data_IF_952038011977
#
_entry.id   IF_952038011977
#
_cell.length_a   1.000
_cell.length_b   1.000
_cell.length_c   1.000
_cell.angle_alpha   90.00
_cell.angle_beta   90.00
_cell.angle_gamma   90.00
#
_symmetry.space_group_name_H-M   'P 1'
#
loop_
_entity.id
_entity.type
_entity.pdbx_description
1 polymer ?
#
# COMPACT_ATOMS: atom_id res chain seq x y z
N UNK A 1 -25.87 37.99 -68.76
CA UNK A 1 -26.39 39.59 -68.81
C UNK A 1 -25.68 39.59 -67.28
N UNK A 2 -24.15 40.45 -67.32
CA UNK A 2 -24.38 41.55 -67.52
C UNK A 2 -24.41 42.00 -65.98
N UNK A 3 -23.63 43.21 -64.88
CA UNK A 3 -23.16 43.67 -64.88
C UNK A 3 -22.48 43.82 -63.47
N UNK A 4 -21.07 44.25 -62.99
CA UNK A 4 -19.56 45.12 -63.19
C UNK A 4 -21.31 46.01 -62.26
N UNK A 5 -20.29 46.70 -61.55
CA UNK A 5 -18.32 47.14 -60.67
C UNK A 5 -18.88 48.09 -59.48
N UNK A 6 -18.21 48.14 -59.10
CA UNK A 6 -16.71 49.59 -58.82
C UNK A 6 -16.57 49.71 -57.48
N UNK A 7 -15.50 49.37 -57.17
CA UNK A 7 -14.76 50.70 -56.15
C UNK A 7 -15.35 52.14 -55.66
N UNK A 8 -14.81 51.85 -54.11
CA UNK A 8 -14.14 53.33 -53.47
C UNK A 8 -13.87 52.97 -52.67
N UNK A 9 -12.51 53.31 -52.17
CA UNK A 9 -11.60 53.00 -51.45
C UNK A 9 -11.58 54.49 -50.16
N UNK A 10 -11.64 54.41 -48.93
CA UNK A 10 -11.44 55.46 -48.12
C UNK A 10 -10.60 54.97 -46.68
N UNK A 11 -9.21 55.32 -46.84
CA UNK A 11 -7.70 55.29 -45.99
C UNK A 11 -8.64 55.56 -44.31
N UNK A 12 -9.08 55.10 -43.49
CA UNK A 12 -8.84 55.94 -42.16
C UNK A 12 -7.52 54.55 -41.47
N UNK A 13 -6.56 55.50 -41.35
CA UNK A 13 -5.53 55.22 -40.33
C UNK A 13 -5.61 55.03 -38.56
N UNK A 14 -6.49 53.92 -38.36
CA UNK A 14 -6.19 54.33 -36.71
C UNK A 14 -5.25 53.41 -36.32
N UNK A 15 -4.15 53.50 -35.14
CA UNK A 15 -3.45 52.99 -34.80
C UNK A 15 -4.10 52.40 -33.63
N UNK A 16 -3.83 50.92 -33.67
CA UNK A 16 -4.12 50.17 -32.61
C UNK A 16 -3.18 49.32 -32.03
N UNK A 17 -3.02 49.80 -31.17
CA UNK A 17 -1.44 48.79 -30.20
C UNK A 17 -1.79 47.43 -29.92
N UNK A 18 -1.13 46.92 -30.01
CA UNK A 18 -0.84 45.17 -30.67
C UNK A 18 0.00 45.31 -29.18
N UNK A 19 -1.01 44.62 -27.74
CA UNK A 19 -0.70 44.36 -26.66
C UNK A 19 -0.52 42.48 -27.18
N UNK A 20 0.87 42.23 -26.91
CA UNK A 20 0.84 40.77 -27.26
C UNK A 20 0.69 40.39 -26.25
N UNK A 21 -0.23 39.91 -26.31
CA UNK A 21 -0.66 38.65 -25.12
C UNK A 21 0.21 37.20 -25.36
N UNK A 22 1.19 37.37 -24.51
CA UNK A 22 2.00 36.36 -24.84
C UNK A 22 1.15 34.79 -24.00
N UNK A 23 0.66 34.00 -24.91
CA UNK A 23 0.59 32.70 -24.29
C UNK A 23 1.76 32.00 -23.93
N UNK A 24 1.55 32.06 -22.72
CA UNK A 24 2.86 31.42 -22.00
C UNK A 24 2.56 29.71 -21.95
N UNK A 25 3.00 29.20 -22.72
CA UNK A 25 3.12 27.67 -22.82
C UNK A 25 3.31 27.18 -21.13
N UNK A 26 2.69 27.53 -20.02
CA UNK A 26 3.23 26.58 -18.90
C UNK A 26 3.37 25.16 -19.28
N UNK A 27 4.75 24.97 -19.51
CA UNK A 27 5.44 23.63 -19.71
C UNK A 27 5.10 23.11 -17.85
N UNK A 28 3.66 22.48 -17.62
CA UNK A 28 3.71 21.45 -16.98
C UNK A 28 4.98 20.79 -16.29
N UNK A 29 5.46 21.32 -15.43
CA UNK A 29 6.49 20.07 -14.98
C UNK A 29 6.27 19.28 -14.28
N UNK A 30 6.28 18.16 -14.61
CA UNK A 30 5.75 16.86 -13.91
C UNK A 30 6.83 16.16 -12.85
N UNK A 31 7.73 16.83 -12.91
CA UNK A 31 8.80 16.60 -11.79
C UNK A 31 8.35 17.44 -10.56
N UNK A 32 7.49 17.99 -10.54
CA UNK A 32 7.20 18.49 -9.01
C UNK A 32 6.19 17.79 -8.17
N UNK A 33 4.97 16.65 -8.87
CA UNK A 33 4.25 16.02 -8.16
C UNK A 33 4.99 14.74 -7.59
N UNK A 34 5.62 14.04 -7.66
CA UNK A 34 6.18 13.48 -6.79
C UNK A 34 7.19 13.81 -5.43
N UNK A 35 7.12 14.67 -5.18
CA UNK A 35 7.79 15.29 -3.94
C UNK A 35 6.74 15.60 -3.24
N UNK A 36 5.43 16.09 -3.63
CA UNK A 36 4.37 16.45 -2.49
C UNK A 36 3.87 15.58 -1.82
N UNK A 37 4.20 13.80 -1.91
CA UNK A 37 4.27 12.95 -0.77
C UNK A 37 4.94 13.29 0.38
N UNK A 38 6.16 13.82 0.03
CA UNK A 38 6.94 13.70 1.34
C UNK A 38 7.24 15.47 2.02
N UNK A 39 6.40 16.39 1.90
CA UNK A 39 6.42 17.38 2.31
C UNK A 39 6.23 17.83 3.70
N UNK A 40 6.96 18.58 4.34
CA UNK A 40 7.02 19.10 5.83
C UNK A 40 5.26 18.82 6.48
N UNK A 41 4.85 18.39 6.73
CA UNK A 41 3.08 18.68 7.15
C UNK A 41 2.87 19.49 8.44
N UNK A 42 4.26 20.68 8.71
CA UNK A 42 4.25 21.45 9.96
C UNK A 42 3.33 21.16 10.98
N UNK A 43 3.50 19.97 11.53
CA UNK A 43 2.83 19.04 12.77
C UNK A 43 4.32 18.86 13.59
N UNK A 44 3.51 19.44 15.27
CA UNK A 44 4.65 18.87 16.04
C UNK A 44 5.04 17.55 16.38
N UNK A 45 5.67 17.15 16.89
CA UNK A 45 6.20 15.34 17.19
C UNK A 45 5.27 15.31 18.27
N UNK A 46 5.07 13.97 18.28
CA UNK A 46 4.22 14.13 19.19
C UNK A 46 5.47 13.17 20.55
N UNK A 47 6.01 14.16 21.45
CA UNK A 47 6.37 14.09 22.93
C UNK A 47 6.29 13.07 23.56
N UNK A 48 7.51 12.12 23.95
CA UNK A 48 7.56 11.69 25.34
C UNK A 48 7.71 12.24 26.56
N UNK A 49 7.02 12.65 27.44
CA UNK A 49 7.01 13.18 28.66
C UNK A 49 8.22 13.07 29.01
N UNK A 50 9.40 13.83 29.52
CA UNK A 50 10.65 13.73 29.74
C UNK A 50 10.71 13.36 31.72
N UNK A 51 9.44 13.24 31.83
CA UNK A 51 9.13 12.82 33.39
C UNK A 51 8.06 11.85 33.23
N UNK A 52 8.47 10.48 33.25
CA UNK A 52 8.13 9.41 33.44
C UNK A 52 6.96 9.19 34.44
N UNK A 53 5.82 9.69 34.51
CA UNK A 53 5.25 10.04 35.71
C UNK A 53 3.93 10.03 34.89
N UNK A 54 3.20 10.03 33.83
CA UNK A 54 2.09 9.77 33.15
C UNK A 54 1.64 8.48 33.39
N UNK A 55 1.07 7.92 34.44
CA UNK A 55 0.28 7.15 34.97
C UNK A 55 -0.71 6.52 33.48
N UNK A 56 -0.51 5.50 32.72
CA UNK A 56 -1.67 5.55 31.35
C UNK A 56 -1.94 4.15 31.75
N UNK A 57 -1.76 3.75 33.44
CA UNK A 57 -2.24 2.23 34.02
C UNK A 57 -4.01 2.07 33.21
N UNK A 58 -4.95 1.43 32.70
CA UNK A 58 -6.21 1.50 32.37
C UNK A 58 -6.55 2.17 31.08
N UNK A 59 -5.35 3.11 30.52
CA UNK A 59 -5.94 3.98 28.90
C UNK A 59 -5.80 2.50 28.27
N UNK A 60 -7.13 2.99 27.06
CA UNK A 60 -7.57 1.61 26.12
C UNK A 60 -7.48 2.77 24.94
N UNK A 61 -6.44 2.03 23.74
CA UNK A 61 -6.44 2.58 22.21
C UNK A 61 -6.83 1.64 21.24
N UNK A 62 -7.08 1.84 20.17
CA UNK A 62 -7.39 1.17 18.98
C UNK A 62 -6.37 1.29 18.08
N UNK A 63 -5.92 0.03 17.70
CA UNK A 63 -5.01 0.06 16.68
C UNK A 63 -5.93 -0.88 15.25
N UNK A 64 -5.96 0.21 14.20
CA UNK A 64 -6.36 -0.47 13.04
C UNK A 64 -5.41 -1.54 12.22
N UNK A 65 -6.27 -2.29 11.70
CA UNK A 65 -5.13 -2.90 11.06
C UNK A 65 -5.82 -3.48 9.97
N UNK A 66 -5.54 -3.88 8.68
CA UNK A 66 -5.92 -4.88 7.40
C UNK A 66 -6.66 -6.29 8.13
N UNK A 67 -7.23 -6.99 7.50
CA UNK A 67 -7.88 -7.91 7.96
C UNK A 67 -7.34 -9.57 8.08
N UNK A 68 -6.37 -9.42 7.25
CA UNK A 68 -5.49 -10.54 7.17
C UNK A 68 -4.24 -10.40 8.51
N UNK A 69 -4.48 -9.37 8.96
CA UNK A 69 -3.15 -9.25 10.25
C UNK A 69 -3.21 -10.21 11.64
N UNK A 70 -2.47 -11.11 11.67
CA UNK A 70 -2.72 -12.02 13.05
C UNK A 70 -1.69 -11.41 13.89
N UNK A 71 -1.85 -10.67 15.20
CA UNK A 71 -0.38 -10.45 16.14
C UNK A 71 0.30 -11.64 16.36
N UNK A 72 1.33 -11.64 16.91
CA UNK A 72 1.78 -12.89 17.38
C UNK A 72 1.54 -13.01 18.97
N UNK A 73 1.16 -14.87 19.25
CA UNK A 73 0.49 -14.97 20.32
C UNK A 73 1.42 -14.35 21.39
N UNK A 74 0.30 -13.63 22.14
CA UNK A 74 0.90 -12.50 23.49
C UNK A 74 1.25 -11.85 23.92
N UNK A 75 1.59 -10.89 22.43
CA UNK A 75 1.95 -9.87 21.76
C UNK A 75 1.48 -8.51 22.79
N UNK A 76 0.27 -8.27 22.34
CA UNK A 76 -0.50 -7.19 23.27
C UNK A 76 -0.64 -7.50 24.95
N UNK A 77 -0.49 -8.80 24.94
CA UNK A 77 -0.53 -8.90 26.96
C UNK A 77 0.88 -9.13 27.51
N UNK A 78 2.13 -9.02 26.59
CA UNK A 78 3.12 -8.66 26.70
C UNK A 78 3.09 -6.82 27.43
N UNK A 79 2.80 -6.31 26.09
CA UNK A 79 2.51 -4.63 25.97
C UNK A 79 1.55 -4.21 27.04
N UNK A 80 0.71 -4.77 27.94
CA UNK A 80 -0.26 -4.71 28.39
C UNK A 80 0.23 -4.81 29.97
N UNK A 81 1.21 -5.97 30.24
CA UNK A 81 1.31 -6.31 31.42
C UNK A 81 2.48 -5.64 31.86
N UNK A 82 3.59 -4.83 31.13
CA UNK A 82 4.62 -3.74 30.58
C UNK A 82 3.92 -2.54 31.24
N UNK A 83 2.79 -1.65 30.26
CA UNK A 83 2.62 -0.56 30.23
C UNK A 83 1.35 -0.08 30.90
N UNK A 84 0.54 -1.25 31.56
CA UNK A 84 -0.75 -0.90 31.63
C UNK A 84 -1.68 -1.05 30.81
N UNK A 85 -1.26 -0.44 29.32
CA UNK A 85 -1.90 0.22 28.61
C UNK A 85 -2.88 -0.86 27.95
N UNK A 86 -4.18 -1.26 27.40
CA UNK A 86 -5.12 -2.04 26.40
C UNK A 86 -4.69 -1.70 25.10
N UNK A 87 -4.82 -2.82 24.20
CA UNK A 87 -5.08 -2.62 22.61
C UNK A 87 -5.91 -3.42 22.49
N UNK A 88 -6.75 -2.45 21.98
CA UNK A 88 -8.24 -2.76 21.16
C UNK A 88 -7.53 -3.44 19.26
N UNK A 89 -7.64 -4.51 19.00
CA UNK A 89 -7.61 -4.10 17.66
C UNK A 89 -8.81 -4.51 16.81
N UNK A 90 -8.63 -3.18 15.48
CA UNK A 90 -10.18 -2.79 15.01
C UNK A 90 -9.11 -3.15 13.45
N UNK A 91 -9.98 -4.74 12.95
CA UNK A 91 -9.80 -5.05 11.74
C UNK A 91 -10.62 -4.25 10.77
N UNK A 92 -9.77 -4.07 9.72
CA UNK A 92 -10.73 -3.44 8.47
C UNK A 92 -10.36 -4.24 7.29
N UNK A 93 -10.84 -3.51 6.52
CA UNK A 93 -10.63 -4.39 5.36
C UNK A 93 -8.94 -4.90 4.62
N UNK A 94 -8.84 -4.72 3.65
CA UNK A 94 -7.44 -4.64 3.18
C UNK A 94 -6.84 -3.33 3.10
N UNK A 95 -5.49 -3.07 3.25
CA UNK A 95 -4.93 -2.15 2.97
C UNK A 95 -5.75 -0.73 2.60
N UNK A 96 -5.20 -1.06 1.18
CA UNK A 96 -6.07 0.47 0.45
C UNK A 96 -7.82 0.77 0.80
N UNK A 97 -8.64 -0.20 1.45
CA UNK A 97 -9.58 0.42 1.87
C UNK A 97 -9.43 1.09 3.28
N UNK A 98 -8.75 0.37 4.28
CA UNK A 98 -8.12 0.86 5.46
C UNK A 98 -7.58 2.12 5.15
N UNK A 99 -6.36 2.50 4.26
CA UNK A 99 -6.62 3.88 4.20
C UNK A 99 -7.38 4.88 3.61
N UNK A 100 -8.21 4.38 2.40
CA UNK A 100 -9.37 5.34 2.21
C UNK A 100 -10.27 5.97 3.06
N UNK A 101 -11.01 5.25 4.38
CA UNK A 101 -11.60 5.53 5.58
C UNK A 101 -10.79 5.84 6.46
N UNK A 102 -9.37 5.73 6.59
CA UNK A 102 -8.83 6.77 7.37
C UNK A 102 -8.48 8.67 6.76
N UNK A 103 -8.56 8.76 5.91
CA UNK A 103 -8.38 9.77 4.84
C UNK A 103 -9.98 10.40 5.27
N UNK A 104 -11.01 9.74 5.31
CA UNK A 104 -12.25 10.64 5.01
C UNK A 104 -12.22 10.97 6.97
N UNK A 105 -11.86 10.19 7.43
CA UNK A 105 -11.68 10.38 8.99
C UNK A 105 -10.61 11.08 9.44
N UNK A 106 -10.10 11.95 8.78
CA UNK A 106 -8.54 12.94 9.11
C UNK A 106 -8.49 13.58 10.12
N UNK A 107 -8.63 13.50 11.35
CA UNK A 107 -8.35 14.75 12.12
C UNK A 107 -9.52 14.17 13.25
N UNK A 108 -10.62 13.42 13.31
CA UNK A 108 -11.16 13.03 14.08
C UNK A 108 -11.54 11.46 13.76
N UNK A 109 -9.94 10.77 14.07
CA UNK A 109 -10.09 9.40 12.73
C UNK A 109 -10.88 8.34 14.21
N UNK A 110 -11.35 6.88 13.51
CA UNK A 110 -12.16 6.17 14.50
C UNK A 110 -10.62 5.18 15.05
N UNK A 111 -9.50 4.99 15.12
CA UNK A 111 -8.30 4.58 15.76
C UNK A 111 -7.16 5.34 16.23
N UNK A 112 -6.25 5.17 16.75
CA UNK A 112 -5.35 5.65 18.01
C UNK A 112 -3.95 5.52 16.72
N UNK A 113 -3.90 4.41 16.61
CA UNK A 113 -2.56 4.30 15.86
C UNK A 113 -3.29 3.28 14.64
N UNK A 114 -2.46 2.80 12.99
CA UNK A 114 -2.17 2.33 11.89
C UNK A 114 -1.21 1.48 12.27
N UNK A 115 -1.24 0.50 11.66
CA UNK A 115 -0.74 -0.71 10.88
C UNK A 115 -0.87 -1.21 10.09
N UNK A 116 0.42 -1.65 9.20
CA UNK A 116 0.14 -2.42 7.53
C UNK A 116 -0.43 -0.94 6.79
N UNK A 117 0.10 -0.04 7.09
CA UNK A 117 0.09 0.44 5.50
C UNK A 117 1.32 0.72 4.42
N UNK A 118 1.37 0.12 3.40
CA UNK A 118 2.61 0.12 2.68
C UNK A 118 3.19 1.18 2.15
N UNK A 119 4.10 0.71 0.84
CA UNK A 119 5.01 1.96 0.64
C UNK A 119 4.14 2.07 -0.48
N UNK A 120 2.96 1.52 -1.34
CA UNK A 120 1.83 1.53 -2.33
C UNK A 120 0.99 2.69 -2.17
N UNK A 121 0.12 2.81 -0.60
CA UNK A 121 -0.83 3.60 -0.35
C UNK A 121 -0.21 4.62 0.33
N UNK A 122 1.60 4.39 0.97
CA UNK A 122 1.91 5.38 1.67
C UNK A 122 1.77 7.15 0.98
N UNK A 123 1.95 7.06 0.12
CA UNK A 123 1.65 8.72 -0.29
C UNK A 123 0.42 8.75 -0.33
N UNK A 124 -1.25 7.98 0.01
CA UNK A 124 -2.41 8.46 0.01
C UNK A 124 -2.37 8.80 1.52
N UNK A 125 -1.94 8.09 2.51
CA UNK A 125 -2.00 8.65 3.62
C UNK A 125 -1.16 9.50 3.74
N UNK A 126 0.26 9.93 3.30
CA UNK A 126 0.51 11.24 3.79
C UNK A 126 0.25 12.72 3.25
N UNK A 127 -0.45 12.71 2.03
CA UNK A 127 -0.63 13.89 1.25
C UNK A 127 -2.05 14.02 1.99
N UNK A 128 -2.90 13.34 2.47
CA UNK A 128 -3.98 13.95 3.42
C UNK A 128 -3.57 14.10 5.09
N UNK A 129 -2.53 14.04 5.07
CA UNK A 129 -2.39 14.27 6.45
C UNK A 129 -2.86 13.34 7.82
N UNK A 130 -3.32 11.88 7.41
CA UNK A 130 -3.56 11.15 7.61
C UNK A 130 -2.94 10.73 9.60
N UNK A 131 -1.41 11.36 9.73
CA UNK A 131 -0.30 10.28 10.84
C UNK A 131 0.18 12.16 11.48
N UNK A 132 0.31 12.04 12.59
CA UNK A 132 1.10 12.56 13.75
C UNK A 132 2.32 12.03 13.34
N UNK A 133 3.29 13.07 13.10
CA UNK A 133 5.10 12.65 13.41
C UNK A 133 5.82 12.45 14.68
N UNK A 134 6.42 10.97 14.82
CA UNK A 134 6.75 10.36 16.25
C UNK A 134 7.97 10.17 15.90
N UNK A 135 9.01 10.21 16.69
CA UNK A 135 10.63 9.44 16.34
C UNK A 135 10.57 8.48 17.15
N UNK A 136 10.58 7.38 16.80
CA UNK A 136 10.13 6.18 17.79
C UNK A 136 11.47 5.64 18.90
N UNK A 137 12.04 5.35 20.07
CA UNK A 137 12.95 5.15 20.22
C UNK A 137 14.09 4.13 19.95
N UNK A 138 13.60 3.27 19.01
CA UNK A 138 13.79 2.42 17.90
C UNK A 138 14.67 2.89 16.84
N UNK A 139 14.61 4.13 16.58
CA UNK A 139 14.71 4.49 14.82
C UNK A 139 16.27 4.50 14.74
N UNK A 140 17.32 4.19 15.57
CA UNK A 140 18.60 3.76 14.92
C UNK A 140 18.76 2.48 14.57
N UNK A 141 17.65 1.73 15.03
CA UNK A 141 17.97 0.36 15.26
C UNK A 141 17.45 0.16 13.61
N UNK A 142 16.75 1.14 13.42
CA UNK A 142 16.01 0.60 11.93
C UNK A 142 17.26 0.54 10.74
N UNK A 143 16.57 0.01 9.58
CA UNK A 143 17.59 0.30 8.55
C UNK A 143 16.93 1.42 7.78
N UNK A 144 18.19 2.64 7.43
CA UNK A 144 17.83 3.85 6.97
C UNK A 144 17.12 3.63 5.39
N UNK A 145 17.46 2.56 4.84
CA UNK A 145 16.61 2.19 3.45
C UNK A 145 15.31 2.46 3.35
N UNK A 146 14.88 1.40 4.81
CA UNK A 146 13.38 1.60 4.80
C UNK A 146 12.84 2.46 5.31
N UNK A 147 13.53 3.68 5.67
CA UNK A 147 12.88 4.83 6.61
C UNK A 147 12.29 6.11 5.40
N UNK A 148 11.08 5.39 4.30
CA UNK A 148 11.21 6.28 3.67
C UNK A 148 10.39 7.78 3.76
N UNK A 149 9.65 7.73 4.45
CA UNK A 149 9.29 9.82 5.02
C UNK A 149 10.22 10.24 6.28
N UNK A 150 11.03 11.07 5.49
CA UNK A 150 12.03 11.96 6.21
C UNK A 150 11.38 12.73 7.34
N UNK A 151 9.97 13.22 7.69
CA UNK A 151 9.47 14.05 8.92
C UNK A 151 8.89 12.95 9.82
N UNK A 152 8.86 11.29 9.69
CA UNK A 152 8.70 10.53 10.96
C UNK A 152 7.00 10.21 10.91
N UNK A 153 6.33 10.36 10.12
CA UNK A 153 4.99 9.91 10.20
C UNK A 153 4.76 8.98 10.10
N UNK A 154 5.76 8.19 10.06
CA UNK A 154 5.34 6.76 9.29
C UNK A 154 6.66 5.74 9.76
N UNK A 155 6.60 4.72 10.58
CA UNK A 155 7.46 4.25 11.31
C UNK A 155 7.65 2.36 10.39
N UNK A 156 8.63 2.21 9.24
CA UNK A 156 8.15 0.65 9.01
C UNK A 156 8.92 -0.26 10.54
N UNK A 157 8.14 -1.21 9.80
CA UNK A 157 7.56 -2.29 11.02
C UNK A 157 8.53 -3.80 10.29
N UNK A 158 7.77 -4.10 9.40
CA UNK A 158 8.41 -5.06 8.40
C UNK A 158 8.17 -4.90 6.81
N UNK A 159 9.08 -5.96 6.09
CA UNK A 159 8.68 -5.79 4.48
C UNK A 159 8.95 -7.49 4.61
N UNK A 160 7.96 -7.05 3.06
CA UNK A 160 8.35 -8.60 2.38
C UNK A 160 8.21 -8.36 1.00
N UNK A 161 8.43 -9.49 -0.55
CA UNK A 161 7.90 -9.78 -1.64
C UNK A 161 6.24 -9.92 -1.79
N UNK A 162 5.66 -9.58 -2.57
CA UNK A 162 4.69 -9.45 -3.37
C UNK A 162 4.56 -10.21 -4.50
N UNK A 163 4.64 -11.66 -4.42
CA UNK A 163 4.98 -11.93 -5.88
C UNK A 163 3.56 -13.05 -6.08
N UNK A 164 3.29 -13.17 -7.45
CA UNK A 164 2.34 -14.66 -8.28
C UNK A 164 3.36 -15.73 -7.89
N UNK A 165 2.12 -16.32 -7.35
CA UNK A 165 2.13 -18.24 -6.59
C UNK A 165 1.69 -18.83 -7.70
N UNK A 166 1.74 -20.21 -7.46
CA UNK A 166 1.36 -21.01 -8.10
C UNK A 166 1.33 -22.53 -7.51
N UNK A 167 0.53 -23.29 -7.74
CA UNK A 167 -0.15 -24.39 -7.37
C UNK A 167 1.00 -25.76 -8.09
N UNK A 168 1.92 -26.18 -7.97
CA UNK A 168 2.53 -26.84 -8.90
C UNK A 168 1.93 -28.25 -9.23
N UNK A 169 0.63 -29.00 -8.22
CA UNK A 169 0.19 -29.93 -9.12
C UNK A 169 -0.73 -29.69 -10.02
N UNK A 170 -1.13 -28.37 -9.63
CA UNK A 170 -2.49 -27.80 -10.57
C UNK A 170 -2.64 -27.06 -12.07
N UNK A 171 -1.27 -26.67 -12.09
CA UNK A 171 -0.82 -26.02 -13.37
C UNK A 171 -0.33 -27.30 -14.15
N UNK A 172 -0.79 -26.97 -15.28
CA UNK A 172 -0.49 -28.20 -16.54
C UNK A 172 1.13 -27.99 -16.84
N UNK A 173 2.13 -26.89 -16.76
CA UNK A 173 2.85 -26.77 -17.26
C UNK A 173 3.68 -25.17 -15.80
N UNK A 174 4.86 -25.38 -14.88
CA UNK A 174 4.82 -24.24 -14.16
C UNK A 174 5.13 -23.21 -15.26
N UNK A 175 4.73 -22.12 -14.73
CA UNK A 175 4.74 -20.82 -14.98
C UNK A 175 5.97 -20.20 -14.70
N UNK A 176 7.06 -19.62 -15.72
CA UNK A 176 8.51 -19.35 -15.35
C UNK A 176 8.61 -17.63 -15.71
N UNK A 177 7.45 -17.18 -15.83
CA UNK A 177 7.95 -15.80 -15.98
C UNK A 177 6.33 -14.90 -16.18
N UNK A 178 6.40 -13.57 -15.78
CA UNK A 178 5.03 -13.41 -15.67
C UNK A 178 4.40 -12.99 -16.93
N UNK A 179 4.70 -12.77 -18.15
CA UNK A 179 4.50 -13.00 -19.58
C UNK A 179 3.64 -14.09 -19.70
N UNK A 180 3.73 -15.43 -18.98
CA UNK A 180 2.93 -16.49 -19.36
C UNK A 180 1.81 -16.42 -18.72
N UNK A 181 1.36 -15.64 -18.08
CA UNK A 181 0.00 -15.66 -17.40
C UNK A 181 -0.93 -15.00 -18.68
N UNK A 182 -0.81 -14.54 -19.62
CA UNK A 182 -1.38 -13.63 -20.66
C UNK A 182 -1.50 -15.35 -21.79
N UNK A 183 -0.63 -16.73 -21.48
CA UNK A 183 -1.58 -17.66 -22.20
C UNK A 183 -2.26 -18.41 -22.40
N UNK A 184 -3.02 -19.00 -23.13
CA UNK A 184 -4.25 -19.58 -22.75
C UNK A 184 -4.24 -21.06 -22.19
N UNK A 185 -3.03 -21.11 -21.67
CA UNK A 185 -2.53 -22.79 -20.91
C UNK A 185 -3.60 -22.08 -19.20
N UNK A 186 -3.34 -20.75 -19.40
CA UNK A 186 -3.70 -20.39 -17.79
C UNK A 186 -4.83 -19.65 -17.51
N UNK A 187 -5.28 -19.80 -19.18
CA UNK A 187 -6.91 -18.87 -19.38
C UNK A 187 -7.82 -19.46 -17.76
N UNK A 188 -8.38 -18.10 -17.19
CA UNK A 188 -9.49 -18.68 -16.01
C UNK A 188 -8.38 -18.81 -15.09
N UNK A 189 -7.17 -19.52 -14.57
CA UNK A 189 -6.40 -19.77 -13.44
C UNK A 189 -6.23 -18.95 -12.82
N UNK A 190 -5.68 -17.83 -13.31
CA UNK A 190 -5.16 -16.51 -12.18
C UNK A 190 -6.20 -15.65 -11.78
N UNK A 191 -6.21 -15.27 -10.41
CA UNK A 191 -6.98 -14.53 -9.30
C UNK A 191 -5.56 -13.65 -8.97
N UNK A 192 -6.51 -11.94 -8.91
CA UNK A 192 -5.27 -10.72 -8.16
C UNK A 192 -6.23 -10.02 -7.56
N UNK A 193 -5.59 -8.78 -6.72
CA UNK A 193 -6.60 -8.32 -6.18
C UNK A 193 -6.90 -6.90 -6.80
N UNK A 194 -8.03 -6.28 -6.60
CA UNK A 194 -8.19 -4.80 -7.17
C UNK A 194 -6.92 -3.63 -6.38
N UNK A 195 -6.46 -2.82 -7.36
CA UNK A 195 -5.28 -2.40 -7.16
C UNK A 195 -5.62 -1.08 -6.24
N UNK A 196 -6.83 -0.82 -6.50
CA UNK A 196 -7.57 0.47 -5.31
C UNK A 196 -7.60 0.13 -3.93
N UNK A 197 -8.14 -1.15 -3.62
CA UNK A 197 -8.26 -1.32 -2.26
C UNK A 197 -7.22 -2.08 -1.47
N UNK A 198 -6.59 -3.34 -2.41
CA UNK A 198 -5.39 -4.11 -1.98
C UNK A 198 -3.92 -3.57 -1.87
N UNK A 199 -3.15 -3.85 -1.26
CA UNK A 199 -1.58 -4.02 -1.35
C UNK A 199 -1.00 -4.91 -2.17
N UNK A 200 -1.48 -6.07 -1.81
CA UNK A 200 -0.45 -7.04 -3.24
C UNK A 200 -1.06 -6.67 -4.44
N UNK A 201 -2.72 -6.35 -4.70
CA UNK A 201 -3.06 -6.23 -6.17
C UNK A 201 -2.62 -4.68 -6.42
N UNK A 202 -2.17 -3.60 -5.82
CA UNK A 202 -0.81 -2.41 -6.26
C UNK A 202 0.41 -2.82 -6.84
N UNK A 203 0.96 -3.96 -5.28
CA UNK A 203 2.41 -4.29 -5.47
C UNK A 203 2.04 -4.87 -7.25
N UNK A 204 1.50 -5.91 -7.44
CA UNK A 204 1.54 -6.27 -8.66
C UNK A 204 1.49 -5.05 -9.57
N UNK A 205 0.07 -4.91 -9.88
CA UNK A 205 0.21 -3.41 -10.93
C UNK A 205 1.58 -2.91 -11.16
N UNK A 206 2.03 -2.54 -10.08
CA UNK A 206 3.26 -1.71 -10.15
C UNK A 206 4.60 -2.62 -10.41
N UNK A 207 4.69 -4.02 -10.35
CA UNK A 207 5.66 -4.86 -10.71
C UNK A 207 5.25 -4.94 -12.76
N UNK A 208 3.88 -5.00 -12.46
CA UNK A 208 3.81 -5.00 -14.44
C UNK A 208 4.24 -3.95 -14.77
N UNK A 209 4.11 -2.46 -14.29
CA UNK A 209 4.52 -1.55 -14.65
C UNK A 209 5.97 -1.31 -14.98
N UNK A 210 6.90 -1.63 -13.52
CA UNK A 210 7.91 -2.09 -13.81
C UNK A 210 8.43 -3.36 -14.86
N UNK A 211 8.13 -4.13 -14.80
CA UNK A 211 8.16 -5.21 -16.28
C UNK A 211 8.26 -4.57 -17.33
N UNK A 212 7.03 -4.23 -17.91
CA UNK A 212 6.68 -3.69 -19.29
C UNK A 212 6.65 -2.61 -19.65
N UNK A 213 7.40 -1.49 -18.47
CA UNK A 213 7.13 -0.15 -18.67
C UNK A 213 6.23 0.53 -19.25
N UNK A 214 6.04 1.46 -19.68
CA UNK A 214 5.35 3.00 -19.53
C UNK A 214 4.28 1.86 -20.69
N UNK A 215 4.42 2.00 -21.66
CA UNK A 215 3.59 2.13 -23.27
C UNK A 215 3.04 0.39 -22.92
N UNK A 216 3.80 -0.64 -22.15
CA UNK A 216 3.85 -2.12 -22.43
C UNK A 216 1.95 -2.43 -21.17
N UNK A 217 1.95 -2.07 -19.72
CA UNK A 217 1.72 -2.70 -18.88
C UNK A 217 -0.06 -2.38 -19.58
N UNK A 218 -0.25 -1.75 -20.08
CA UNK A 218 -1.62 -1.56 -20.18
C UNK A 218 -2.25 -2.97 -21.27
N UNK A 219 -1.61 -3.27 -22.14
CA UNK A 219 -1.58 -4.21 -23.11
C UNK A 219 -1.38 -5.95 -22.78
N UNK A 220 -0.60 -6.10 -21.87
CA UNK A 220 -0.39 -7.05 -20.53
C UNK A 220 -1.73 -7.01 -19.92
N UNK A 221 -2.43 -6.36 -18.97
CA UNK A 221 -3.64 -6.24 -18.73
C UNK A 221 -4.75 -6.39 -19.26
N UNK A 222 -5.14 -5.73 -20.43
CA UNK A 222 -6.02 -6.09 -21.11
C UNK A 222 -5.87 -7.55 -21.58
N UNK A 223 -4.87 -7.92 -21.98
CA UNK A 223 -4.46 -10.07 -22.68
C UNK A 223 -4.85 -10.59 -20.83
N UNK A 224 -4.68 -10.16 -19.98
CA UNK A 224 -4.85 -10.83 -18.77
C UNK A 224 -6.16 -11.15 -19.02
N UNK A 225 -6.92 -9.80 -19.06
CA UNK A 225 -8.67 -9.60 -18.72
C UNK A 225 -9.13 -10.55 -20.06
N UNK A 226 -8.62 -10.58 -20.93
CA UNK A 226 -8.94 -11.52 -22.21
C UNK A 226 -8.46 -12.89 -21.79
N UNK A 227 -7.87 -13.26 -21.11
CA UNK A 227 -7.55 -14.82 -20.12
C UNK A 227 -8.13 -14.86 -19.27
N UNK A 228 -9.37 -14.09 -19.04
CA UNK A 228 -10.03 -14.94 -17.65
C UNK A 228 -9.46 -14.39 -16.27
N UNK A 229 -8.90 -13.36 -16.19
CA UNK A 229 -8.57 -13.28 -14.57
C UNK A 229 -9.42 -12.57 -13.63
N UNK A 230 -9.38 -13.10 -12.83
CA UNK A 230 -10.34 -12.95 -11.48
C UNK A 230 -9.77 -11.94 -10.83
N UNK A 231 -10.22 -11.02 -10.26
CA UNK A 231 -10.27 -9.53 -9.77
C UNK A 231 -10.70 -9.54 -8.35
N UNK A 232 -9.98 -9.69 -7.18
CA UNK A 232 -11.10 -9.89 -6.28
C UNK A 232 -10.77 -8.47 -5.31
N UNK A 233 -11.68 -8.23 -4.12
CA UNK A 233 -11.38 -6.60 -3.43
C UNK A 233 -10.08 -7.10 -2.39
N UNK A 234 -9.40 -7.76 -1.99
CA UNK A 234 -8.78 -7.90 -1.37
C UNK A 234 -7.57 -9.47 -1.02
N UNK A 235 -7.20 -9.59 -0.44
CA UNK A 235 -5.78 -10.77 -0.54
C UNK A 235 -6.94 -11.83 0.39
N UNK A 236 -7.64 -12.05 1.46
CA UNK A 236 -8.43 -12.74 1.99
C UNK A 236 -9.64 -13.47 0.53
N UNK A 237 -10.25 -12.36 0.28
CA UNK A 237 -11.15 -13.26 -0.79
C UNK A 237 -10.07 -13.62 -1.82
N UNK A 238 -9.32 -13.38 -2.55
CA UNK A 238 -8.14 -14.14 -3.59
C UNK A 238 -8.02 -15.08 -3.30
N UNK A 239 -7.12 -15.35 -1.97
CA UNK A 239 -6.09 -16.25 -1.27
C UNK A 239 -7.22 -17.49 -0.77
N UNK A 240 -8.14 -17.07 0.28
CA UNK A 240 -9.26 -18.00 0.77
C UNK A 240 -10.30 -18.49 -0.05
N UNK A 241 -10.78 -17.74 -1.17
CA UNK A 241 -12.00 -17.78 -1.79
C UNK A 241 -11.58 -18.42 -2.94
N UNK A 242 -10.85 -17.57 -4.06
CA UNK A 242 -11.01 -18.41 -5.16
C UNK A 242 -9.57 -19.43 -5.49
N UNK A 243 -8.56 -19.14 -4.76
CA UNK A 243 -6.82 -19.81 -5.01
C UNK A 243 -7.49 -21.00 -4.37
N UNK A 244 -6.75 -21.76 -4.75
CA UNK A 244 -7.26 -23.30 -4.32
C UNK A 244 -6.61 -23.45 -3.37
N UNK A 245 -5.88 -23.06 -2.34
CA UNK A 245 -5.73 -23.31 -0.79
C UNK A 245 -6.55 -22.89 -0.27
N UNK A 246 -7.52 -22.04 -0.16
CA UNK A 246 -8.80 -21.59 -0.27
C UNK A 246 -10.08 -22.85 -0.13
N UNK A 247 -9.91 -23.53 -1.20
CA UNK A 247 -11.05 -24.53 -1.88
C UNK A 247 -11.80 -23.93 -3.02
N UNK A 248 -10.77 -22.83 -3.85
CA UNK A 248 -11.44 -22.37 -5.28
C UNK A 248 -11.17 -22.82 -6.03
N UNK A 249 -11.24 -23.00 -7.34
CA UNK A 249 -10.74 -23.44 -8.32
C UNK A 249 -9.41 -22.46 -8.85
N UNK A 250 -9.02 -21.82 -8.91
CA UNK A 250 -7.96 -20.79 -9.67
C UNK A 250 -6.30 -21.48 -8.86
N UNK A 251 -5.41 -21.99 -9.98
CA UNK A 251 -4.38 -22.67 -9.58
C UNK A 251 -3.69 -20.98 -8.93
N UNK A 252 -3.49 -20.26 -9.70
CA UNK A 252 -2.37 -19.08 -9.70
C UNK A 252 -3.14 -18.07 -8.91
N UNK A 253 -1.87 -17.62 -8.00
CA UNK A 253 -2.79 -16.17 -7.29
C UNK A 253 -1.30 -14.98 -7.32
N UNK A 254 -1.95 -13.74 -7.19
CA UNK A 254 -0.94 -12.86 -6.27
C UNK A 254 -0.83 -13.08 -4.99
N UNK A 255 0.04 -13.00 -4.37
CA UNK A 255 0.40 -13.76 -2.67
C UNK A 255 1.57 -12.99 -2.83
N UNK A 256 2.51 -13.40 -1.29
CA UNK A 256 3.91 -13.50 -1.08
C UNK A 256 4.88 -14.16 -1.39
N UNK A 257 5.76 -13.69 -1.25
CA UNK A 257 7.24 -14.71 -1.45
C UNK A 257 7.32 -15.79 -0.79
N UNK A 258 6.95 -15.67 0.94
CA UNK A 258 6.74 -16.38 1.80
C UNK A 258 5.70 -17.36 1.92
N UNK A 259 4.42 -17.14 1.44
CA UNK A 259 3.51 -18.36 0.81
C UNK A 259 3.84 -19.67 0.69
N UNK A 260 4.53 -20.08 -0.31
CA UNK A 260 5.53 -21.54 0.00
C UNK A 260 5.13 -21.87 0.88
N UNK A 261 6.35 -21.43 1.74
CA UNK A 261 6.71 -21.96 3.48
C UNK A 261 5.19 -21.78 4.22
N UNK A 262 4.50 -20.84 4.54
CA UNK A 262 3.14 -21.09 5.08
C UNK A 262 2.36 -22.17 4.58
N UNK A 263 2.26 -22.36 3.47
CA UNK A 263 1.09 -23.46 2.86
C UNK A 263 2.72 -25.05 3.40
N UNK A 264 3.43 -25.01 3.53
CA UNK A 264 3.89 -26.13 3.70
C UNK A 264 4.10 -26.33 5.07
N UNK A 265 4.26 -25.45 6.00
CA UNK A 265 4.47 -25.78 7.53
C UNK A 265 2.83 -25.67 7.79
N UNK A 266 1.89 -25.02 7.30
CA UNK A 266 0.26 -24.92 7.84
C UNK A 266 -0.32 -26.11 7.08
N UNK A 267 0.29 -26.74 6.71
CA UNK A 267 -0.51 -28.19 5.81
C UNK A 267 -0.85 -28.88 6.51
N UNK A 268 -2.49 -30.27 6.50
CA UNK A 268 -2.89 -30.40 7.39
C UNK A 268 -2.12 -32.02 7.56
N UNK A 269 -1.32 -32.80 6.52
CA UNK A 269 -0.85 -34.02 6.39
C UNK A 269 0.92 -33.14 6.00
N UNK A 270 1.70 -34.07 6.58
CA UNK A 270 3.09 -33.60 6.45
C UNK A 270 3.43 -33.41 5.03
N UNK A 271 3.95 -32.56 4.82
CA UNK A 271 4.44 -32.11 3.49
C UNK A 271 6.14 -32.84 2.85
N UNK A 272 6.68 -33.51 2.24
CA UNK A 272 8.24 -33.26 1.75
C UNK A 272 8.90 -31.53 1.00
N UNK A 273 7.89 -30.90 0.71
CA UNK A 273 8.63 -30.30 -0.28
C UNK A 273 6.78 -29.34 -0.45
N UNK A 274 7.37 -27.74 -0.10
CA UNK A 274 5.82 -27.13 -0.57
C UNK A 274 5.31 -27.21 -1.78
N UNK A 275 3.60 -27.10 -1.50
CA UNK A 275 3.24 -27.40 -2.62
C UNK A 275 2.73 -26.41 -3.68
N UNK A 276 3.45 -25.04 -3.24
CA UNK A 276 3.28 -24.05 -4.16
C UNK A 276 4.79 -23.24 -4.69
N UNK A 277 4.54 -22.61 -5.79
CA UNK A 277 5.85 -21.89 -5.91
C UNK A 277 5.85 -20.74 -6.54
N UNK A 278 7.30 -19.69 -6.72
CA UNK A 278 6.13 -18.15 -7.23
C UNK A 278 6.49 -18.25 -8.63
N UNK A 279 6.47 -17.16 -9.28
CA UNK A 279 7.22 -16.33 -10.70
C UNK A 279 7.96 -15.62 -10.34
N UNK A 280 9.92 -15.62 -10.15
CA UNK A 280 10.55 -14.69 -9.74
C UNK A 280 10.34 -13.48 -9.90
N UNK A 281 10.01 -12.69 -11.36
CA UNK A 281 9.72 -11.57 -12.23
C UNK A 281 8.57 -10.71 -11.61
N UNK A 282 7.93 -11.60 -10.92
CA UNK A 282 6.56 -10.77 -10.30
C UNK A 282 6.55 -10.01 -9.54
N UNK A 283 7.54 -10.32 -8.52
CA UNK A 283 8.03 -9.66 -7.65
C UNK A 283 8.03 -8.33 -7.07
N UNK A 284 7.50 -7.86 -6.07
CA UNK A 284 7.35 -6.21 -5.80
C UNK A 284 7.94 -6.12 -4.24
N UNK A 285 8.95 -5.32 -4.06
CA UNK A 285 8.82 -4.86 -2.44
C UNK A 285 8.05 -4.72 -1.85
N UNK A 286 7.39 -4.64 -0.78
CA UNK A 286 6.21 -4.70 0.15
C UNK A 286 6.83 -3.55 1.31
N UNK A 287 7.14 -2.78 1.69
CA UNK A 287 7.53 -2.61 2.60
C UNK A 287 6.05 -2.03 3.89
N UNK A 288 6.24 -2.39 5.25
CA UNK A 288 4.58 -1.90 6.24
C UNK A 288 5.09 -0.99 7.44
N UNK A 289 4.65 0.10 7.51
CA UNK A 289 4.39 0.69 8.62
C UNK A 289 3.45 1.36 9.48
N UNK A 290 3.72 1.53 10.70
CA UNK A 290 2.85 2.07 11.67
C UNK A 290 3.07 3.46 11.57
N UNK A 291 1.67 3.42 11.91
CA UNK A 291 2.02 5.24 12.56
C UNK A 291 0.90 5.90 13.56
N UNK A 292 0.75 6.84 14.26
CA UNK A 292 -0.25 7.00 14.82
C UNK A 292 -0.62 8.26 14.56
N UNK A 293 -2.23 8.21 14.40
CA UNK A 293 -3.23 8.43 13.92
C UNK A 293 -3.99 10.33 14.44
N UNK A 294 -3.17 11.35 13.11
CA UNK A 294 -3.46 12.83 13.20
C UNK A 294 -4.78 12.50 13.98
N UNK A 295 -5.35 13.90 15.46
CA UNK A 295 -6.73 13.30 15.98
C UNK A 295 -6.84 12.40 17.24
N UNK A 296 -6.20 11.97 17.69
CA UNK A 296 -5.74 11.11 18.71
C UNK A 296 -6.21 11.44 19.75
N UNK A 297 -6.73 11.26 20.61
CA UNK A 297 -6.88 12.22 22.17
C UNK A 297 -5.76 10.95 23.29
N UNK A 298 -5.36 9.82 22.59
CA UNK A 298 -4.32 8.91 23.42
C UNK A 298 -2.93 9.32 22.90
N UNK A 299 -2.16 10.50 22.30
CA UNK A 299 -1.14 9.81 21.85
C UNK A 299 0.30 9.99 21.86
N UNK A 300 0.56 9.82 23.65
CA UNK A 300 1.34 9.15 24.54
C UNK A 300 1.36 7.96 24.77
N UNK A 301 0.37 7.27 24.84
CA UNK A 301 0.05 5.59 24.86
C UNK A 301 -0.07 5.11 23.22
N UNK A 302 -0.13 5.76 22.09
CA UNK A 302 0.45 5.12 20.74
C UNK A 302 1.57 5.29 20.24
N UNK A 303 2.49 6.10 21.14
CA UNK A 303 4.17 6.52 21.16
C UNK A 303 4.73 5.28 21.90
N UNK A 304 4.10 4.89 22.62
CA UNK A 304 4.49 3.55 23.29
C UNK A 304 3.88 2.36 22.68
N UNK A 305 2.82 2.47 21.61
CA UNK A 305 2.64 1.18 20.92
C UNK A 305 3.61 1.14 19.97
N UNK A 306 3.59 2.23 18.92
CA UNK A 306 4.62 2.46 18.02
C UNK A 306 6.20 1.95 18.70
N UNK A 307 6.52 2.38 19.90
CA UNK A 307 7.94 2.04 20.01
C UNK A 307 7.63 0.38 20.71
N UNK A 308 6.50 -0.20 20.59
CA UNK A 308 6.48 -1.95 20.95
C UNK A 308 7.07 -2.44 20.07
N UNK A 309 5.72 -2.17 18.90
CA UNK A 309 5.76 -2.53 17.46
C UNK A 309 7.61 -2.54 16.63
N UNK A 310 8.00 -1.28 16.67
CA UNK A 310 9.33 -1.52 16.34
C UNK A 310 10.40 -2.08 16.97
N UNK A 311 10.03 -2.54 18.41
CA UNK A 311 11.01 -3.21 19.24
C UNK A 311 11.93 -4.26 18.30
N UNK A 312 12.95 -4.75 19.04
CA UNK A 312 13.66 -6.06 18.84
C UNK A 312 12.76 -7.33 19.21
N UNK A 313 11.84 -7.23 20.42
CA UNK A 313 10.94 -8.23 21.09
C UNK A 313 9.96 -8.75 19.77
N UNK A 314 9.23 -7.31 20.08
CA UNK A 314 8.08 -7.71 18.74
C UNK A 314 8.57 -8.35 17.32
N UNK A 315 9.85 -7.93 16.51
CA UNK A 315 10.15 -8.24 15.78
C UNK A 315 10.92 -10.04 15.87
N UNK A 316 10.92 -10.68 16.80
CA UNK A 316 11.16 -11.89 16.95
C UNK A 316 9.89 -12.42 17.13
N UNK A 317 9.53 -12.10 17.39
CA UNK A 317 7.51 -12.93 17.49
C UNK A 317 7.25 -12.72 16.26
N UNK A 318 7.26 -12.09 14.99
CA UNK A 318 7.16 -12.21 13.49
C UNK A 318 7.77 -13.09 13.16
#
# INVERSE_FOLDING_TARGET
MRYKSLLQIILIVSCFLFTTIGFGCSNNDQSGKANECFDDPDLPLVEKSASGDSDLSGVSIDLVTYDAFLPPEGAFESFTAETGIQVNLLQSADTGTMVSQSVLTSGDPVADVMFGIDNTFLCRGLTNDIFHPYIPSTIEQLSSELLLDPYHRVTPVDYGDICVNYWIDEVAEEPSTITQLTSSKYEGQFVTQNPETSAPGMGFLLATIAYFGEDGWQDFWKDLRENDVGIESGWTESYYGDFIAGGGDRAIVTSYLTSPIAEFIYAPEPLETPPTAVIADSCFRSVEFVGILRGTDQPLASAMLVDFLTSTYFQELL
#
